data_IF_417864294364
#
_entry.id   IF_417864294364
#
_cell.length_a   1.000
_cell.length_b   1.000
_cell.length_c   1.000
_cell.angle_alpha   90.00
_cell.angle_beta   90.00
_cell.angle_gamma   90.00
#
_symmetry.space_group_name_H-M   'P 1'
#
loop_
_entity.id
_entity.type
_entity.pdbx_description
1 polymer ?
#
# COMPACT_ATOMS: atom_id res chain seq x y z
N UNK A 1 -40.30 -21.41 -13.92
CA UNK A 1 -39.27 -22.60 -13.67
C UNK A 1 -37.89 -21.48 -13.76
N UNK A 2 -37.35 -21.58 -12.40
CA UNK A 2 -36.33 -20.50 -12.07
C UNK A 2 -35.34 -21.42 -12.19
N UNK A 3 -33.83 -21.05 -12.69
CA UNK A 3 -32.72 -21.57 -12.08
C UNK A 3 -32.01 -20.89 -12.17
N UNK A 4 -30.98 -21.15 -10.72
CA UNK A 4 -30.25 -20.77 -9.55
C UNK A 4 -28.91 -20.21 -10.17
N UNK A 5 -28.73 -18.79 -9.91
CA UNK A 5 -27.61 -18.52 -10.46
C UNK A 5 -26.30 -18.97 -9.86
N UNK A 6 -25.41 -19.61 -10.10
CA UNK A 6 -24.14 -19.58 -9.59
C UNK A 6 -23.27 -18.50 -9.26
N UNK A 7 -22.91 -18.01 -7.91
CA UNK A 7 -21.94 -16.84 -7.99
C UNK A 7 -20.50 -17.70 -7.95
N UNK A 8 -20.05 -17.00 -9.31
CA UNK A 8 -18.87 -17.02 -9.61
C UNK A 8 -17.88 -16.51 -8.71
N UNK A 9 -17.20 -17.16 -7.47
CA UNK A 9 -16.04 -15.76 -6.17
C UNK A 9 -14.86 -15.96 -7.30
N UNK A 10 -14.93 -14.54 -7.91
CA UNK A 10 -13.78 -13.83 -8.46
C UNK A 10 -12.40 -14.12 -7.80
N UNK A 11 -11.57 -14.94 -7.50
CA UNK A 11 -9.86 -15.01 -7.07
C UNK A 11 -10.08 -13.60 -7.56
N UNK A 12 -8.97 -13.39 -6.36
CA UNK A 12 -8.26 -11.98 -6.79
C UNK A 12 -6.73 -12.12 -6.82
N UNK A 13 -6.12 -11.45 -7.70
CA UNK A 13 -4.59 -11.98 -7.61
C UNK A 13 -4.37 -10.40 -7.44
N UNK A 14 -3.82 -10.05 -6.54
CA UNK A 14 -3.37 -8.87 -6.36
C UNK A 14 -2.22 -8.90 -7.00
N UNK A 15 -1.44 -7.76 -7.30
CA UNK A 15 0.15 -7.88 -7.36
C UNK A 15 1.17 -8.57 -6.72
N UNK A 16 2.10 -9.42 -7.16
CA UNK A 16 2.60 -10.62 -6.87
C UNK A 16 3.85 -9.62 -6.46
N UNK A 17 4.47 -9.24 -5.63
CA UNK A 17 6.15 -8.92 -5.01
C UNK A 17 6.77 -9.75 -4.28
N UNK A 18 7.25 -11.19 -5.43
CA UNK A 18 8.24 -11.72 -5.10
C UNK A 18 9.30 -11.26 -4.36
N UNK A 19 9.75 -11.06 -3.54
CA UNK A 19 10.60 -10.55 -2.55
C UNK A 19 11.86 -11.62 -2.62
N UNK A 20 12.71 -11.37 -3.30
CA UNK A 20 14.03 -11.95 -3.37
C UNK A 20 14.68 -11.63 -2.64
N UNK A 21 14.23 -13.19 -1.78
CA UNK A 21 15.53 -13.09 -0.65
C UNK A 21 16.86 -13.73 -1.19
N UNK A 22 17.53 -13.39 -1.73
CA UNK A 22 18.84 -14.12 -2.01
C UNK A 22 19.81 -14.86 -0.80
N UNK A 23 19.41 -16.34 -0.72
CA UNK A 23 19.97 -17.28 -0.04
C UNK A 23 21.08 -17.47 -0.05
N UNK A 24 22.05 -16.69 0.76
CA UNK A 24 23.25 -17.01 0.52
C UNK A 24 23.57 -18.57 1.50
N UNK A 25 23.89 -19.62 1.27
CA UNK A 25 23.90 -20.43 1.56
C UNK A 25 25.68 -20.75 1.97
N UNK A 26 25.70 -20.43 3.56
CA UNK A 26 27.14 -20.74 4.19
C UNK A 26 27.14 -22.57 4.87
N UNK A 27 27.87 -22.86 3.87
CA UNK A 27 27.92 -24.32 4.63
C UNK A 27 28.97 -24.13 5.73
N UNK A 28 28.69 -24.80 6.86
CA UNK A 28 29.25 -25.17 7.81
C UNK A 28 28.88 -26.42 8.99
N UNK A 29 30.30 -27.13 8.22
CA UNK A 29 30.16 -28.70 8.81
C UNK A 29 30.42 -28.67 10.76
N UNK A 30 29.98 -29.78 11.38
CA UNK A 30 30.34 -30.42 12.25
C UNK A 30 30.28 -29.90 14.00
N UNK A 31 29.63 -31.37 14.30
CA UNK A 31 29.93 -32.23 15.41
C UNK A 31 29.77 -32.24 17.09
N UNK A 32 29.79 -32.67 18.12
CA UNK A 32 29.15 -33.19 18.53
C UNK A 32 30.10 -33.14 20.09
N UNK A 33 29.68 -32.82 21.28
CA UNK A 33 29.99 -32.73 22.86
C UNK A 33 28.93 -33.05 24.03
N UNK A 34 28.77 -33.53 24.71
CA UNK A 34 28.43 -33.95 25.85
C UNK A 34 28.60 -33.03 26.90
N UNK A 35 28.11 -32.50 27.98
CA UNK A 35 27.97 -32.96 29.31
C UNK A 35 27.29 -32.43 30.40
N UNK A 36 26.67 -33.29 31.31
CA UNK A 36 25.63 -33.06 32.29
C UNK A 36 25.97 -32.48 33.53
N UNK A 37 24.92 -32.02 34.29
CA UNK A 37 24.60 -31.81 35.79
C UNK A 37 25.32 -30.68 36.65
N UNK A 38 25.13 -30.92 38.01
CA UNK A 38 23.90 -30.85 38.62
C UNK A 38 23.29 -29.73 39.49
N UNK A 39 22.22 -29.73 39.81
CA UNK A 39 21.31 -28.77 40.85
C UNK A 39 22.40 -28.60 41.89
N UNK A 40 22.10 -27.37 42.81
CA UNK A 40 22.16 -27.09 43.56
C UNK A 40 21.41 -26.15 44.62
N UNK A 41 20.53 -26.42 45.60
CA UNK A 41 19.09 -25.88 46.47
C UNK A 41 19.55 -24.48 46.79
N UNK A 42 18.24 -24.01 47.46
CA UNK A 42 18.19 -22.41 47.67
C UNK A 42 18.87 -22.15 49.21
N UNK A 43 18.63 -20.64 49.21
CA UNK A 43 19.63 -19.84 50.48
C UNK A 43 18.44 -18.59 50.82
N UNK A 44 18.38 -18.13 52.08
CA UNK A 44 17.18 -17.91 52.63
C UNK A 44 16.98 -16.67 52.45
N UNK A 45 15.66 -15.89 52.64
CA UNK A 45 15.51 -14.23 52.82
C UNK A 45 16.16 -13.32 53.43
N UNK A 46 16.07 -12.19 53.27
CA UNK A 46 16.66 -11.41 54.13
C UNK A 46 15.33 -10.14 54.08
N UNK A 47 14.81 -9.80 54.99
CA UNK A 47 14.14 -8.71 55.11
C UNK A 47 14.63 -7.78 55.56
N UNK A 48 14.11 -6.62 54.48
CA UNK A 48 14.95 -5.39 54.86
C UNK A 48 13.65 -4.26 54.74
N UNK A 49 13.73 -3.76 56.01
CA UNK A 49 12.53 -2.11 56.07
C UNK A 49 12.48 -1.25 55.03
N UNK A 50 11.11 -1.12 54.78
CA UNK A 50 10.73 -0.08 53.87
C UNK A 50 10.92 1.23 54.39
N UNK A 51 12.03 2.20 54.06
CA UNK A 51 11.99 3.70 53.98
C UNK A 51 11.12 4.18 53.31
N UNK A 52 10.62 5.08 53.48
CA UNK A 52 9.43 6.28 53.04
C UNK A 52 9.98 6.67 52.06
N UNK A 53 9.43 6.54 50.55
CA UNK A 53 10.19 7.76 49.67
C UNK A 53 9.83 8.66 49.28
N UNK A 54 10.49 9.96 49.49
CA UNK A 54 10.03 11.18 49.62
C UNK A 54 8.81 11.36 48.18
N UNK A 55 7.84 11.98 48.28
CA UNK A 55 6.63 12.48 47.27
C UNK A 55 7.07 13.64 46.02
N UNK A 56 6.73 12.57 45.01
CA UNK A 56 7.31 13.59 43.57
C UNK A 56 6.58 14.80 43.59
N UNK A 57 6.85 15.96 43.28
CA UNK A 57 5.91 17.08 43.35
C UNK A 57 5.27 16.52 41.99
N UNK A 58 3.61 16.97 42.08
CA UNK A 58 2.68 16.43 40.63
C UNK A 58 3.36 17.75 39.44
N UNK A 59 3.48 16.91 38.55
CA UNK A 59 3.87 18.03 37.37
C UNK A 59 2.81 18.58 36.88
N UNK A 60 3.70 19.81 36.26
CA UNK A 60 2.05 20.80 35.85
C UNK A 60 1.26 20.24 34.73
N UNK A 61 0.11 20.06 34.70
CA UNK A 61 -0.72 19.59 33.76
C UNK A 61 -0.18 20.11 32.54
N UNK A 62 -0.03 19.80 31.37
CA UNK A 62 0.16 20.57 30.21
C UNK A 62 -1.11 21.25 29.57
N UNK A 63 -1.44 21.94 29.05
CA UNK A 63 -3.18 22.42 28.67
C UNK A 63 -3.44 22.01 27.19
N UNK A 64 -3.50 20.71 26.98
CA UNK A 64 -3.62 19.67 25.63
C UNK A 64 -4.07 21.08 24.26
N UNK A 65 -2.81 20.95 23.79
CA UNK A 65 -3.03 21.71 22.59
C UNK A 65 -4.14 21.68 21.46
N UNK A 66 -4.88 22.63 21.96
CA UNK A 66 -6.19 22.95 21.26
C UNK A 66 -6.52 22.55 19.83
N UNK A 67 -7.77 21.68 18.94
CA UNK A 67 -7.53 21.88 17.70
C UNK A 67 -7.08 22.10 17.05
N UNK A 68 -5.55 21.43 16.11
CA UNK A 68 -4.81 22.04 14.89
C UNK A 68 -5.71 22.52 13.83
N UNK A 69 -5.62 23.38 13.12
CA UNK A 69 -6.52 23.39 12.24
C UNK A 69 -6.16 22.83 11.08
N UNK A 70 -7.40 21.58 10.84
CA UNK A 70 -7.04 20.19 9.62
C UNK A 70 -6.77 20.93 8.85
N UNK A 71 -5.34 20.31 8.23
CA UNK A 71 -4.69 20.97 6.77
C UNK A 71 -6.01 20.50 5.51
N UNK A 72 -6.14 21.11 4.97
CA UNK A 72 -7.22 21.37 4.04
C UNK A 72 -6.23 20.67 3.03
N UNK A 73 -6.84 19.20 2.44
CA UNK A 73 -6.61 18.69 1.43
C UNK A 73 -5.84 19.47 0.55
N UNK A 74 -4.48 19.03 -0.09
CA UNK A 74 -3.75 19.30 -0.82
C UNK A 74 -5.00 19.21 -2.07
N UNK A 75 -5.35 19.78 -3.10
CA UNK A 75 -5.55 19.07 -4.18
C UNK A 75 -4.52 18.82 -5.17
N UNK A 76 -4.55 17.12 -4.78
CA UNK A 76 -3.37 17.00 -5.38
C UNK A 76 -3.50 16.27 -6.73
N UNK A 77 -2.79 16.85 -7.75
CA UNK A 77 -3.51 16.37 -9.11
C UNK A 77 -5.02 16.54 -9.85
N UNK A 78 -5.18 17.56 -9.54
CA UNK A 78 -6.34 18.02 -10.06
C UNK A 78 -5.69 17.96 -11.94
N UNK A 79 -6.06 16.83 -12.84
CA UNK A 79 -5.38 16.57 -14.67
C UNK A 79 -5.59 17.50 -15.23
N UNK A 80 -5.20 18.96 -15.31
CA UNK A 80 -5.04 20.25 -15.87
C UNK A 80 -6.00 19.41 -17.08
N UNK A 81 -7.56 19.04 -17.37
CA UNK A 81 -8.11 18.78 -18.68
C UNK A 81 -7.39 17.58 -19.37
N UNK A 82 -8.54 17.03 -20.01
CA UNK A 82 -8.27 16.02 -20.40
C UNK A 82 -7.51 16.11 -22.38
N UNK A 83 -6.46 15.46 -21.89
CA UNK A 83 -5.51 15.28 -22.98
C UNK A 83 -4.75 14.54 -22.94
N UNK A 84 -4.12 14.08 -23.93
CA UNK A 84 -2.76 13.12 -23.90
C UNK A 84 -1.40 13.96 -23.47
N UNK A 85 -1.45 14.85 -23.81
CA UNK A 85 -0.13 15.72 -22.96
C UNK A 85 -0.34 16.05 -21.90
N UNK A 86 -1.28 16.70 -21.16
CA UNK A 86 -1.52 17.33 -19.85
C UNK A 86 -1.62 16.43 -18.67
N UNK A 87 -2.16 15.15 -18.76
CA UNK A 87 -2.29 14.23 -17.50
C UNK A 87 -1.28 13.44 -17.26
N UNK A 88 -1.19 12.96 -15.81
CA UNK A 88 -0.46 12.21 -14.84
C UNK A 88 0.10 11.17 -15.89
N UNK A 89 1.49 10.89 -15.56
CA UNK A 89 1.23 9.72 -16.21
C UNK A 89 2.57 8.36 -15.20
N UNK A 90 1.90 7.03 -14.94
CA UNK A 90 2.03 6.20 -13.98
C UNK A 90 2.93 5.75 -14.57
N UNK A 91 3.53 5.44 -13.50
CA UNK A 91 4.57 3.92 -13.23
C UNK A 91 4.61 3.45 -11.90
N UNK A 92 4.59 2.21 -11.83
CA UNK A 92 4.21 1.61 -10.94
C UNK A 92 5.30 0.24 -10.72
N UNK A 93 6.29 0.32 -9.92
CA UNK A 93 7.26 -0.59 -9.34
C UNK A 93 7.29 -0.75 -8.36
N UNK A 94 7.31 -2.52 -7.72
CA UNK A 94 6.62 -2.36 -6.58
C UNK A 94 7.74 -4.00 -6.25
N UNK A 95 8.60 -4.49 -7.43
CA UNK A 95 9.31 -6.01 -7.40
C UNK A 95 10.51 -5.35 -6.44
N UNK A 96 11.27 -4.39 -6.65
CA UNK A 96 12.45 -4.12 -6.08
C UNK A 96 12.73 -2.33 -5.63
N UNK A 97 13.51 -1.85 -5.39
CA UNK A 97 14.07 -0.28 -4.99
C UNK A 97 14.23 -0.04 -6.52
N UNK A 98 13.26 0.87 -7.11
CA UNK A 98 13.41 1.58 -8.01
C UNK A 98 14.83 1.85 -7.95
N UNK A 99 15.21 1.95 -9.40
CA UNK A 99 16.91 2.38 -9.69
C UNK A 99 16.63 3.46 -10.68
N UNK A 100 17.13 4.70 -10.13
CA UNK A 100 16.41 6.08 -10.81
C UNK A 100 17.71 6.02 -11.97
N UNK A 101 18.69 5.15 -12.60
CA UNK A 101 19.96 4.70 -13.69
C UNK A 101 18.91 3.95 -14.67
N UNK A 102 18.08 3.33 -13.91
CA UNK A 102 17.65 2.26 -15.08
C UNK A 102 16.14 3.06 -16.12
N UNK A 103 16.85 2.29 -17.16
CA UNK A 103 16.16 3.08 -18.36
C UNK A 103 14.42 2.62 -18.30
N UNK A 104 14.50 0.67 -17.72
CA UNK A 104 13.12 0.53 -17.66
C UNK A 104 12.35 0.85 -16.51
N UNK A 105 12.99 1.22 -15.42
CA UNK A 105 12.08 1.59 -13.67
C UNK A 105 11.83 2.80 -14.00
N UNK A 106 12.67 3.71 -14.81
CA UNK A 106 12.22 5.09 -15.25
C UNK A 106 11.35 5.58 -16.51
N UNK A 107 10.57 4.28 -16.93
CA UNK A 107 9.86 3.91 -17.74
C UNK A 107 9.96 4.47 -19.23
N UNK A 108 11.44 4.22 -19.52
CA UNK A 108 12.03 5.14 -20.50
C UNK A 108 12.05 3.61 -22.05
N UNK A 109 11.39 4.32 -22.80
CA UNK A 109 11.12 3.62 -24.13
C UNK A 109 9.59 2.81 -24.37
N UNK A 110 9.33 3.06 -23.52
CA UNK A 110 7.59 2.32 -23.72
C UNK A 110 7.17 2.73 -24.62
N UNK A 111 5.87 2.18 -25.35
CA UNK A 111 4.95 2.29 -26.12
C UNK A 111 3.58 2.73 -25.75
N UNK A 112 2.90 3.77 -26.61
CA UNK A 112 1.75 3.88 -26.14
C UNK A 112 0.36 2.94 -27.49
N UNK A 113 -0.49 3.32 -27.00
CA UNK A 113 -1.46 2.42 -27.46
C UNK A 113 -1.50 2.91 -28.78
N UNK A 114 -1.03 3.88 -29.54
CA UNK A 114 -1.10 4.06 -31.03
C UNK A 114 0.00 4.24 -31.39
N UNK A 115 1.20 3.02 -30.57
CA UNK A 115 2.24 2.11 -31.27
C UNK A 115 3.45 3.86 -31.34
N UNK A 116 3.41 4.43 -30.47
CA UNK A 116 4.50 5.58 -30.52
C UNK A 116 4.96 5.46 -29.43
N UNK A 117 6.45 6.36 -29.31
CA UNK A 117 7.16 6.31 -28.29
C UNK A 117 6.25 7.57 -27.03
N UNK A 118 6.10 6.61 -26.01
CA UNK A 118 5.12 7.37 -24.88
C UNK A 118 6.29 8.26 -24.37
N UNK A 119 5.58 9.44 -23.64
CA UNK A 119 6.18 10.57 -22.49
C UNK A 119 6.54 9.91 -21.45
N UNK A 120 7.84 10.32 -20.95
CA UNK A 120 8.37 9.63 -19.69
C UNK A 120 7.05 9.90 -18.36
N UNK A 121 7.32 9.03 -17.26
CA UNK A 121 6.34 8.99 -16.19
C UNK A 121 6.24 10.41 -15.90
N UNK A 122 5.63 10.83 -14.76
CA UNK A 122 5.39 11.71 -14.00
C UNK A 122 5.20 11.76 -12.57
N UNK A 123 4.44 9.98 -12.42
CA UNK A 123 4.16 10.13 -10.98
C UNK A 123 4.56 8.30 -11.32
N UNK A 124 5.19 8.40 -10.12
CA UNK A 124 5.65 7.36 -9.54
C UNK A 124 5.60 6.04 -9.02
N UNK A 125 4.71 5.20 -7.90
CA UNK A 125 4.03 4.87 -7.38
C UNK A 125 5.03 3.40 -6.97
N UNK A 126 5.58 3.51 -5.46
CA UNK A 126 6.96 2.64 -5.60
C UNK A 126 6.86 2.07 -3.79
N UNK A 127 7.22 1.35 -3.86
CA UNK A 127 7.61 0.11 -2.18
C UNK A 127 7.81 1.45 -0.95
N UNK A 128 7.46 1.51 0.01
CA UNK A 128 7.30 2.48 0.90
C UNK A 128 8.44 2.26 1.43
N UNK A 129 8.58 0.60 1.82
CA UNK A 129 9.47 0.28 3.15
C UNK A 129 10.89 0.12 1.85
N UNK A 130 11.15 -0.46 0.71
CA UNK A 130 12.34 -0.78 0.10
C UNK A 130 12.78 0.71 -0.02
N UNK A 131 11.87 1.80 -0.63
CA UNK A 131 12.36 2.72 -1.61
C UNK A 131 12.87 3.69 -0.12
N UNK A 132 14.48 3.76 -0.20
CA UNK A 132 14.84 5.25 0.61
C UNK A 132 14.52 6.70 0.01
N UNK A 133 14.51 7.27 0.98
CA UNK A 133 14.52 8.90 0.73
C UNK A 133 14.97 9.34 -0.39
N UNK A 134 16.47 8.70 -0.60
CA UNK A 134 17.38 9.31 -1.69
C UNK A 134 16.76 8.81 -3.23
N UNK A 135 15.46 8.54 -3.11
CA UNK A 135 15.26 7.71 -4.59
C UNK A 135 13.77 8.65 -4.77
N UNK A 136 13.40 8.88 -3.17
CA UNK A 136 12.07 10.38 -3.17
C UNK A 136 12.77 11.31 -3.90
N UNK A 137 13.22 11.93 -3.55
CA UNK A 137 14.49 13.22 -3.65
C UNK A 137 14.77 13.00 -4.88
N UNK A 138 15.31 12.19 -5.74
CA UNK A 138 15.84 11.96 -6.94
C UNK A 138 14.82 11.81 -8.02
N UNK A 139 13.32 11.38 -7.56
CA UNK A 139 12.45 11.63 -8.44
C UNK A 139 11.69 13.30 -8.45
N UNK A 140 11.67 13.98 -7.37
CA UNK A 140 11.25 15.38 -7.08
C UNK A 140 12.08 15.96 -7.97
N UNK A 141 13.44 15.76 -7.76
CA UNK A 141 14.60 16.69 -8.75
C UNK A 141 14.29 16.68 -10.35
N UNK A 142 13.50 15.65 -10.64
CA UNK A 142 13.02 16.16 -12.27
C UNK A 142 11.61 16.20 -12.15
N UNK A 143 10.95 16.50 -10.99
CA UNK A 143 9.55 17.30 -11.23
C UNK A 143 8.64 16.14 -10.74
N UNK A 144 8.68 15.47 -10.53
CA UNK A 144 7.83 13.58 -10.69
C UNK A 144 7.47 14.06 -9.44
N UNK A 145 6.27 13.37 -9.13
CA UNK A 145 5.51 12.51 -7.39
C UNK A 145 6.07 11.48 -7.69
N UNK A 146 5.54 11.12 -6.04
CA UNK A 146 5.81 9.64 -5.39
C UNK A 146 5.05 9.39 -4.59
N UNK A 147 4.20 8.02 -4.96
CA UNK A 147 3.48 7.50 -3.93
C UNK A 147 3.92 6.47 -3.44
N UNK A 148 3.45 6.50 -2.50
CA UNK A 148 4.27 5.47 -1.45
C UNK A 148 3.34 4.24 -0.92
N UNK A 149 3.27 3.41 -1.54
CA UNK A 149 2.81 2.32 -1.88
C UNK A 149 2.99 1.25 -0.48
N UNK A 150 2.24 0.98 0.31
CA UNK A 150 2.03 0.26 1.52
C UNK A 150 1.09 -0.54 2.06
N UNK A 151 1.25 -1.89 2.48
CA UNK A 151 -0.10 -2.86 3.11
C UNK A 151 -0.54 -2.33 4.22
N UNK A 152 -2.00 -1.69 3.90
CA UNK A 152 -2.78 -1.55 5.55
C UNK A 152 -3.56 -2.60 6.08
N UNK A 153 -4.52 -3.60 5.07
CA UNK A 153 -5.40 -4.08 5.61
C UNK A 153 -4.41 -5.84 5.21
N UNK A 154 -3.55 -5.99 5.23
CA UNK A 154 -2.46 -6.94 5.62
C UNK A 154 -1.12 -7.03 6.02
N UNK A 155 -0.15 -8.24 6.14
CA UNK A 155 1.04 -8.08 6.69
C UNK A 155 1.72 -9.11 6.24
N UNK A 156 2.82 -8.98 5.20
CA UNK A 156 3.72 -10.05 5.05
C UNK A 156 4.90 -10.30 6.15
N UNK A 157 5.52 -11.12 6.26
CA UNK A 157 6.99 -11.27 7.07
C UNK A 157 8.09 -11.54 6.05
N UNK A 158 8.09 -10.72 5.02
CA UNK A 158 9.40 -10.12 4.56
C UNK A 158 10.01 -9.20 4.56
N UNK A 159 9.77 -8.38 5.05
CA UNK A 159 10.77 -7.05 5.60
C UNK A 159 11.17 -7.70 6.82
N UNK A 160 12.56 -7.03 7.27
CA UNK A 160 12.58 -7.12 8.52
C UNK A 160 12.74 -5.86 9.66
N UNK A 161 12.94 -5.67 10.76
CA UNK A 161 13.33 -4.83 11.11
C UNK A 161 14.34 -3.62 10.84
N UNK A 162 14.83 -4.29 9.90
CA UNK A 162 16.41 -3.55 9.69
C UNK A 162 16.15 -2.92 8.65
N UNK A 163 15.65 -3.67 7.36
CA UNK A 163 15.24 -3.04 5.92
C UNK A 163 13.65 -1.58 6.69
N UNK A 164 12.56 -1.87 7.43
CA UNK A 164 12.00 -1.02 8.43
C UNK A 164 12.51 0.14 9.10
N UNK A 165 13.80 -0.54 9.16
CA UNK A 165 14.55 0.95 9.91
C UNK A 165 13.99 1.23 11.29
N UNK A 166 13.48 0.10 11.88
CA UNK A 166 12.47 0.23 13.43
C UNK A 166 13.04 -1.04 14.05
N UNK A 167 12.92 -0.92 15.80
CA UNK A 167 13.67 -2.39 16.52
C UNK A 167 13.05 -3.54 16.48
N UNK A 168 11.78 -3.37 15.86
CA UNK A 168 10.39 -4.40 16.29
C UNK A 168 9.70 -4.41 14.85
N UNK A 169 10.17 -5.26 13.94
CA UNK A 169 9.26 -5.15 12.55
C UNK A 169 7.77 -5.01 12.71
N UNK A 170 7.69 -4.31 11.45
CA UNK A 170 5.51 -4.11 11.98
C UNK A 170 4.95 -5.21 11.95
N UNK A 171 5.70 -6.21 11.17
CA UNK A 171 4.78 -7.96 11.22
C UNK A 171 4.69 -8.34 12.55
N UNK A 172 6.07 -8.24 13.10
CA UNK A 172 6.04 -9.11 14.80
C UNK A 172 5.63 -8.18 15.63
N UNK A 173 5.09 -6.73 15.50
CA UNK A 173 4.20 -5.76 16.16
C UNK A 173 3.07 -6.44 16.20
N UNK A 174 2.67 -6.89 14.87
CA UNK A 174 1.12 -7.17 14.40
C UNK A 174 0.94 -8.67 15.31
N UNK A 175 1.85 -9.29 14.99
CA UNK A 175 1.89 -10.88 15.91
C UNK A 175 1.92 -10.91 17.28
N UNK A 176 2.86 -10.00 17.64
CA UNK A 176 2.55 -9.78 19.45
C UNK A 176 1.33 -9.46 19.86
N UNK A 177 0.82 -8.47 19.42
CA UNK A 177 -0.50 -8.02 19.84
C UNK A 177 -1.61 -9.04 19.21
N UNK A 178 -1.75 -10.05 18.52
CA UNK A 178 -2.36 -10.88 18.01
C UNK A 178 -3.66 -10.72 16.62
N UNK A 179 -2.97 -9.25 16.43
CA UNK A 179 -3.62 -9.17 14.90
C UNK A 179 -3.89 -9.26 13.84
N UNK A 180 -2.75 -10.52 13.85
CA UNK A 180 -2.67 -11.49 12.68
C UNK A 180 -3.86 -12.38 12.09
N UNK A 181 -4.62 -12.18 11.58
CA UNK A 181 -5.82 -13.05 10.52
C UNK A 181 -5.10 -14.13 9.93
N UNK A 182 -6.52 -14.89 9.31
CA UNK A 182 -6.32 -15.63 7.68
C UNK A 182 -5.43 -15.55 6.88
N UNK A 183 -4.66 -16.05 6.06
CA UNK A 183 -3.70 -16.27 5.38
C UNK A 183 -4.28 -15.51 4.56
N UNK A 184 -3.26 -14.60 3.70
CA UNK A 184 -4.10 -13.85 2.56
C UNK A 184 -3.97 -14.96 0.83
N UNK A 185 -5.03 -15.49 0.40
CA UNK A 185 -5.47 -16.69 -0.98
C UNK A 185 -4.36 -16.40 -1.78
N UNK A 186 -2.91 -17.03 -2.16
CA UNK A 186 -2.08 -17.14 -3.28
C UNK A 186 -0.97 -15.93 -2.69
N UNK A 187 -0.84 -15.11 -1.61
CA UNK A 187 0.03 -14.40 -1.37
C UNK A 187 0.94 -14.65 0.15
N UNK A 188 2.04 -14.58 0.90
CA UNK A 188 2.74 -14.98 2.02
C UNK A 188 2.42 -14.16 2.85
N UNK A 189 0.95 -13.33 2.69
CA UNK A 189 0.71 -12.46 3.75
C UNK A 189 -0.11 -13.14 4.48
N UNK A 190 -0.94 -12.63 5.85
CA UNK A 190 -1.87 -12.49 6.33
C UNK A 190 -2.76 -10.93 6.52
N UNK A 191 -3.70 -11.20 6.09
CA UNK A 191 -4.85 -10.09 6.94
C UNK A 191 -4.72 -9.64 8.54
N UNK A 192 -4.99 -8.37 8.56
CA UNK A 192 -5.12 -8.16 9.91
C UNK A 192 -6.39 -7.65 10.40
N UNK A 193 -6.57 -7.76 11.81
CA UNK A 193 -7.61 -6.88 12.61
C UNK A 193 -7.71 -5.47 12.11
N UNK A 194 -8.31 -4.83 11.34
CA UNK A 194 -8.92 -3.39 11.20
C UNK A 194 -9.41 -2.65 11.88
N UNK A 195 -10.15 -3.54 13.03
CA UNK A 195 -10.75 -2.98 14.72
C UNK A 195 -9.65 -2.65 15.41
N UNK A 196 -8.72 -3.31 15.48
CA UNK A 196 -8.03 -3.32 16.33
C UNK A 196 -7.20 -2.08 16.32
N UNK A 197 -7.09 -1.25 17.48
CA UNK A 197 -6.38 -0.03 17.69
C UNK A 197 -4.81 -0.47 17.93
N UNK A 198 -4.06 -1.43 18.46
CA UNK A 198 -3.10 -1.51 18.03
C UNK A 198 -2.54 -1.77 16.55
N UNK A 199 -3.39 -2.50 15.64
CA UNK A 199 -3.51 -2.34 14.30
C UNK A 199 -3.24 -0.95 13.60
N UNK A 200 -3.98 0.09 13.66
CA UNK A 200 -4.38 1.33 13.97
C UNK A 200 -2.81 2.05 13.94
N UNK A 201 -2.45 2.16 14.79
CA UNK A 201 -1.31 2.45 15.67
C UNK A 201 0.06 2.13 14.98
N UNK A 202 -0.09 0.81 14.79
CA UNK A 202 1.25 0.42 13.62
C UNK A 202 1.27 0.52 12.14
N UNK A 203 -0.02 0.92 11.53
CA UNK A 203 -0.23 1.14 10.15
C UNK A 203 0.29 2.80 10.10
N UNK A 204 -0.46 3.78 11.49
CA UNK A 204 0.09 4.91 11.49
C UNK A 204 1.73 5.24 11.59
N UNK A 205 2.13 4.18 12.13
CA UNK A 205 3.78 4.26 12.34
C UNK A 205 4.76 4.05 11.37
N UNK A 206 3.87 3.42 10.36
CA UNK A 206 4.49 2.69 8.78
C UNK A 206 4.10 3.83 8.02
N UNK A 207 2.68 4.69 7.92
CA UNK A 207 2.81 5.88 7.22
C UNK A 207 3.78 6.97 7.80
N UNK A 208 4.08 7.03 8.69
CA UNK A 208 4.95 7.98 9.62
C UNK A 208 6.24 7.90 9.07
N UNK A 209 6.89 6.79 9.03
CA UNK A 209 8.14 6.27 8.93
C UNK A 209 8.80 5.86 7.55
N UNK A 210 7.56 5.40 7.12
CA UNK A 210 7.83 4.58 5.33
C UNK A 210 7.64 5.97 4.42
N UNK A 211 6.51 6.66 4.87
CA UNK A 211 6.16 7.63 3.50
C UNK A 211 6.54 9.06 3.78
N UNK A 212 5.94 9.60 5.18
CA UNK A 212 6.27 10.86 5.17
C UNK A 212 7.28 11.23 5.48
N UNK A 213 8.42 10.40 6.28
CA UNK A 213 9.76 10.88 6.99
C UNK A 213 10.30 11.09 5.72
N UNK A 214 10.61 9.77 4.53
CA UNK A 214 10.90 10.02 3.39
C UNK A 214 10.47 10.79 2.47
N UNK A 215 9.84 11.23 2.28
CA UNK A 215 9.54 12.38 1.87
C UNK A 215 8.45 12.74 0.26
N UNK A 216 7.82 10.83 0.23
CA UNK A 216 6.48 10.74 -0.40
C UNK A 216 5.52 11.95 -0.29
N UNK A 217 4.98 11.84 -1.55
CA UNK A 217 3.57 13.23 -2.22
C UNK A 217 2.31 12.84 -1.09
N UNK A 218 2.19 11.03 -1.46
CA UNK A 218 1.09 10.22 -0.90
C UNK A 218 1.55 9.12 -0.67
N UNK A 219 -0.26 8.45 -0.52
CA UNK A 219 -0.05 6.93 -0.03
C UNK A 219 -0.96 6.31 -0.76
N UNK A 220 -0.49 4.86 -1.21
CA UNK A 220 -1.37 3.69 -1.91
C UNK A 220 -1.81 2.66 -0.86
N UNK A 221 -2.96 2.46 -0.46
CA UNK A 221 -2.87 1.63 0.87
C UNK A 221 -3.70 0.61 -0.04
N UNK A 222 -2.81 -0.34 0.45
CA UNK A 222 -2.96 -1.72 -0.51
C UNK A 222 -3.71 -2.83 0.85
N UNK A 223 -4.96 -3.18 -0.05
CA UNK A 223 -6.32 -3.84 1.10
C UNK A 223 -6.95 -3.56 1.80
N UNK A 224 -7.03 -2.24 1.46
CA UNK A 224 -7.87 -0.56 2.36
C UNK A 224 -9.50 -1.40 2.17
N UNK A 225 -9.97 -2.89 1.10
CA UNK A 225 -10.93 -3.12 1.11
C UNK A 225 -11.36 -4.51 1.50
N UNK A 226 -10.72 -4.95 2.17
CA UNK A 226 -11.00 -6.06 3.50
C UNK A 226 -12.23 -6.87 3.69
N UNK A 227 -13.22 -6.00 4.05
CA UNK A 227 -14.52 -5.83 4.78
C UNK A 227 -15.32 -7.38 3.60
N UNK A 228 -14.70 -7.65 2.88
CA UNK A 228 -15.25 -8.52 1.75
C UNK A 228 -14.76 -10.08 1.45
N UNK A 229 -13.85 -9.78 2.40
CA UNK A 229 -12.78 -11.09 2.48
C UNK A 229 -12.72 -12.11 3.70
N UNK A 230 -12.24 -13.40 3.40
CA UNK A 230 -12.31 -14.31 4.87
C UNK A 230 -11.42 -13.90 5.30
N UNK A 231 -10.96 -12.36 5.99
CA UNK A 231 -10.03 -12.05 7.34
C UNK A 231 -9.52 -12.71 8.03
N UNK A 232 -10.87 -13.35 8.72
CA UNK A 232 -10.40 -14.02 9.84
C UNK A 232 -11.08 -13.66 11.25
N UNK A 233 -11.42 -12.32 10.83
CA UNK A 233 -12.03 -11.16 11.77
C UNK A 233 -13.31 -10.68 10.97
N UNK A 234 -14.41 -10.72 11.83
CA UNK A 234 -15.70 -10.14 11.49
C UNK A 234 -15.00 -8.71 11.04
N UNK A 235 -15.26 -7.74 9.80
CA UNK A 235 -15.41 -7.23 9.30
C UNK A 235 -16.57 -6.53 8.72
N UNK A 236 -17.47 -5.36 8.73
CA UNK A 236 -17.89 -5.23 8.10
C UNK A 236 -17.61 -3.88 7.05
N UNK A 237 -18.58 -3.44 5.87
CA UNK A 237 -18.40 -2.51 4.96
C UNK A 237 -18.41 -1.02 5.86
N UNK A 238 -18.73 -0.84 6.62
CA UNK A 238 -19.08 0.65 7.52
C UNK A 238 -17.58 0.73 8.73
N UNK A 239 -17.34 -0.35 9.09
CA UNK A 239 -15.92 -0.27 10.09
C UNK A 239 -14.59 -0.43 9.00
N UNK A 240 -14.82 -0.74 7.64
CA UNK A 240 -13.70 -0.70 6.68
C UNK A 240 -13.54 0.77 6.39
N UNK A 241 -14.59 1.13 6.06
CA UNK A 241 -14.95 2.88 5.94
C UNK A 241 -14.28 3.85 7.09
N UNK A 242 -14.45 3.37 8.31
CA UNK A 242 -13.86 3.85 9.38
C UNK A 242 -12.57 4.17 9.30
N UNK A 243 -12.15 2.72 9.18
CA UNK A 243 -10.78 2.53 9.36
C UNK A 243 -9.97 3.47 8.16
N UNK A 244 -10.06 3.59 6.92
CA UNK A 244 -9.82 4.40 5.32
C UNK A 244 -10.11 5.43 6.07
N UNK A 245 -11.08 6.16 6.27
CA UNK A 245 -11.43 7.48 7.21
C UNK A 245 -10.67 8.31 8.15
N UNK A 246 -10.11 7.28 8.83
CA UNK A 246 -8.94 7.55 10.04
C UNK A 246 -7.06 7.46 9.74
N UNK A 247 -7.06 6.35 8.86
CA UNK A 247 -5.71 6.29 8.37
C UNK A 247 -5.75 7.42 6.96
N UNK A 248 -6.61 7.59 6.59
CA UNK A 248 -6.69 9.38 5.12
C UNK A 248 -6.38 10.17 5.96
N UNK A 249 -7.23 10.39 7.35
CA UNK A 249 -7.33 12.06 8.12
C UNK A 249 -5.89 12.17 8.77
N UNK A 250 -5.19 10.76 8.86
CA UNK A 250 -4.16 10.41 9.30
C UNK A 250 -2.64 10.96 8.33
N UNK A 251 -2.86 10.45 7.39
CA UNK A 251 -2.06 10.94 6.42
C UNK A 251 -2.02 12.44 6.09
N UNK A 252 -3.34 12.73 5.61
CA UNK A 252 -3.48 14.38 5.92
C UNK A 252 -2.71 15.24 6.61
N UNK A 253 -2.53 14.54 8.01
CA UNK A 253 -1.99 15.76 8.93
C UNK A 253 -1.07 15.84 8.56
N UNK A 254 0.15 14.68 7.89
CA UNK A 254 1.35 14.62 8.06
C UNK A 254 1.68 15.17 6.52
N UNK A 255 0.40 15.72 5.64
CA UNK A 255 0.85 16.75 4.76
C UNK A 255 0.64 15.24 3.37
N UNK A 256 0.43 14.22 3.47
CA UNK A 256 0.35 13.31 2.29
C UNK A 256 -1.07 13.20 1.67
N UNK A 257 -1.59 13.23 0.54
CA UNK A 257 -2.25 12.46 -0.37
C UNK A 257 -2.43 10.99 1.00
N UNK A 258 -3.95 10.77 0.08
CA UNK A 258 -4.27 9.42 0.29
C UNK A 258 -5.06 8.97 -0.66
N UNK A 259 -4.64 7.98 -0.90
CA UNK A 259 -5.75 6.96 -2.42
C UNK A 259 -6.46 6.23 -2.14
N UNK A 260 -7.56 5.68 -2.79
CA UNK A 260 -8.25 4.42 -2.40
C UNK A 260 -7.44 3.40 -3.22
N UNK A 261 -7.30 2.03 -2.83
CA UNK A 261 -7.23 0.79 -3.61
C UNK A 261 -8.68 0.03 -4.04
N UNK A 262 -8.90 0.17 -5.34
CA UNK A 262 -9.46 -0.94 -5.73
C UNK A 262 -11.17 -0.94 -5.48
N UNK A 263 -11.77 -1.02 -4.44
CA UNK A 263 -12.41 -1.31 -3.36
C UNK A 263 -13.97 -1.86 -4.03
N UNK A 264 -13.32 -3.15 -4.11
CA UNK A 264 -14.20 -4.31 -4.23
C UNK A 264 -15.25 -4.20 -5.47
N UNK A 265 -15.13 -3.48 -6.39
CA UNK A 265 -15.92 -3.37 -7.63
C UNK A 265 -17.80 -3.31 -6.78
N UNK A 266 -17.67 -2.28 -5.29
CA UNK A 266 -18.48 -2.02 -4.69
C UNK A 266 -18.90 0.00 -4.89
N UNK A 267 -20.29 0.42 -5.86
CA UNK A 267 -19.59 1.58 -5.55
C UNK A 267 -20.36 2.49 -4.50
N UNK A 268 -20.77 1.80 -4.39
CA UNK A 268 -21.18 2.11 -2.44
C UNK A 268 -20.09 2.86 -1.80
N UNK A 269 -19.05 1.53 -1.31
CA UNK A 269 -17.86 1.56 -0.73
C UNK A 269 -16.87 2.77 -1.58
N UNK A 270 -16.65 2.83 -3.00
CA UNK A 270 -16.02 3.71 -3.35
C UNK A 270 -16.85 5.28 -3.51
N UNK A 271 -17.99 5.61 -3.30
CA UNK A 271 -19.04 6.90 -3.17
C UNK A 271 -18.31 7.11 -1.50
N UNK A 272 -18.60 6.15 -0.57
CA UNK A 272 -18.45 6.63 0.68
C UNK A 272 -16.62 7.32 0.98
N UNK A 273 -16.02 6.53 0.29
CA UNK A 273 -14.86 6.94 0.84
C UNK A 273 -14.22 8.15 -0.08
N UNK A 274 -14.70 8.38 -1.58
CA UNK A 274 -14.35 9.73 -2.35
C UNK A 274 -14.18 10.73 -1.35
N UNK A 275 -14.78 11.78 -0.89
CA UNK A 275 -15.04 12.50 -0.12
C UNK A 275 -13.85 12.92 0.97
N UNK A 276 -12.83 11.91 1.15
CA UNK A 276 -11.70 11.16 2.06
C UNK A 276 -10.36 11.04 1.63
N UNK A 277 -10.80 10.63 -0.06
CA UNK A 277 -9.72 10.31 -0.45
C UNK A 277 -9.32 11.30 -1.84
N UNK A 278 -7.81 11.15 -2.08
CA UNK A 278 -7.47 11.94 -3.44
C UNK A 278 -7.31 11.50 -4.55
N UNK A 279 -7.14 10.56 -4.70
CA UNK A 279 -7.56 9.63 -6.08
C UNK A 279 -7.62 8.48 -5.73
N UNK A 280 -8.10 7.83 -6.74
CA UNK A 280 -8.17 5.90 -7.00
C UNK A 280 -7.35 5.06 -7.69
N UNK A 281 -6.86 4.15 -7.30
CA UNK A 281 -6.22 3.14 -8.15
C UNK A 281 -6.76 2.10 -8.26
N UNK A 282 -7.68 1.87 -9.29
CA UNK A 282 -7.46 0.32 -9.52
C UNK A 282 -6.28 -0.90 -10.23
N UNK A 283 -7.04 -2.07 -9.82
CA UNK A 283 -6.26 -2.83 -11.13
C UNK A 283 -7.52 -3.48 -11.32
N UNK A 284 -6.93 -4.03 -12.72
CA UNK A 284 -7.65 -5.11 -13.52
C UNK A 284 -9.10 -4.53 -13.88
N UNK A 285 -9.37 -3.46 -13.95
CA UNK A 285 -10.81 -3.35 -13.54
C UNK A 285 -11.53 -2.77 -15.18
N UNK A 286 -10.49 -2.60 -15.77
CA UNK A 286 -10.87 -2.93 -17.14
C UNK A 286 -11.23 -4.34 -17.91
N UNK A 287 -10.37 -5.32 -17.18
CA UNK A 287 -10.56 -6.81 -17.80
C UNK A 287 -11.52 -7.39 -17.23
N UNK A 288 -12.07 -6.88 -15.83
CA UNK A 288 -13.19 -7.41 -15.04
C UNK A 288 -14.64 -6.55 -15.19
N UNK A 289 -14.20 -5.82 -16.22
CA UNK A 289 -15.50 -4.55 -16.53
C UNK A 289 -16.02 -3.87 -15.98
N UNK A 290 -15.41 -3.32 -14.83
CA UNK A 290 -15.93 -3.02 -13.25
C UNK A 290 -15.26 -1.17 -13.20
N UNK A 291 -14.49 -1.07 -14.28
CA UNK A 291 -14.05 0.52 -14.08
C UNK A 291 -15.00 1.54 -13.37
N UNK A 292 -16.31 1.44 -14.36
CA UNK A 292 -17.58 2.76 -13.92
C UNK A 292 -17.78 2.47 -12.62
N UNK A 293 -17.61 1.53 -11.40
CA UNK A 293 -18.07 1.14 -10.45
C UNK A 293 -17.69 1.82 -9.38
N UNK A 294 -16.23 1.84 -9.50
CA UNK A 294 -15.71 2.51 -8.26
C UNK A 294 -15.08 3.88 -9.37
N UNK A 295 -15.20 4.46 -10.11
CA UNK A 295 -13.94 5.36 -10.86
C UNK A 295 -15.22 6.86 -10.65
N UNK A 296 -16.34 5.96 -11.02
CA UNK A 296 -16.86 7.49 -11.10
C UNK A 296 -17.42 8.38 -10.56
N UNK A 297 -17.39 8.10 -9.27
CA UNK A 297 -17.26 9.28 -7.79
C UNK A 297 -16.07 10.40 -8.20
N UNK A 298 -14.93 9.56 -8.06
CA UNK A 298 -13.46 10.30 -8.53
C UNK A 298 -13.79 11.01 -9.53
N UNK A 299 -13.58 10.70 -10.94
CA UNK A 299 -14.01 11.25 -12.08
C UNK A 299 -14.99 12.27 -12.13
N UNK A 300 -16.28 12.16 -11.46
CA UNK A 300 -17.16 13.60 -11.29
C UNK A 300 -16.46 14.25 -10.38
N UNK A 301 -15.71 13.98 -9.36
CA UNK A 301 -15.05 15.29 -8.47
C UNK A 301 -14.06 15.90 -9.12
N UNK A 302 -13.81 15.17 -10.17
CA UNK A 302 -12.21 15.69 -11.02
C UNK A 302 -11.39 15.48 -10.31
N UNK A 303 -11.21 13.87 -9.41
CA UNK A 303 -10.17 13.63 -9.03
C UNK A 303 -9.26 12.40 -9.62
N UNK A 304 -8.19 12.00 -9.35
CA UNK A 304 -7.12 11.32 -10.26
C UNK A 304 -7.34 9.91 -10.15
N UNK A 305 -7.72 8.97 -11.52
CA UNK A 305 -8.12 7.46 -11.26
C UNK A 305 -6.88 7.26 -12.54
N UNK A 306 -6.49 6.05 -11.67
CA UNK A 306 -5.17 5.26 -12.36
C UNK A 306 -5.81 3.60 -12.10
N UNK A 307 -5.24 3.06 -13.75
CA UNK A 307 -6.12 1.55 -13.78
C UNK A 307 -4.77 1.04 -14.10
N UNK A 308 -4.35 -0.43 -13.32
CA UNK A 308 -3.04 -0.84 -13.82
C UNK A 308 -3.61 -2.18 -13.93
N UNK A 309 -3.46 -2.26 -15.56
CA UNK A 309 -3.70 -3.95 -16.24
C UNK A 309 -2.49 -4.84 -16.45
N UNK A 310 -3.40 -5.95 -16.62
CA UNK A 310 -1.44 -6.86 -16.50
C UNK A 310 -1.81 -7.53 -18.01
N UNK A 311 -0.37 -7.57 -18.44
CA UNK A 311 -0.31 -8.28 -19.93
C UNK A 311 -0.69 -10.18 -19.59
N UNK A 312 -0.69 -10.60 -18.35
CA UNK A 312 -0.36 -12.05 -18.17
C UNK A 312 -1.69 -12.33 -18.01
N UNK A 313 -3.20 -11.49 -18.15
CA UNK A 313 -4.46 -11.63 -17.69
C UNK A 313 -5.25 -11.38 -19.31
N UNK A 314 -4.88 -10.53 -19.64
CA UNK A 314 -5.04 -10.00 -21.59
C UNK A 314 -4.59 -11.12 -21.88
N UNK A 315 -3.22 -11.93 -22.29
CA UNK A 315 -2.47 -13.02 -22.81
C UNK A 315 -2.35 -12.83 -24.46
N UNK A 316 -2.38 -11.27 -24.38
CA UNK A 316 -1.82 -11.31 -26.40
C UNK A 316 -0.95 -10.25 -26.30
N UNK A 317 -0.47 -9.78 -27.02
CA UNK A 317 0.58 -8.75 -27.48
C UNK A 317 0.06 -7.35 -26.99
N UNK A 318 1.20 -6.72 -26.47
CA UNK A 318 0.53 -5.46 -25.41
C UNK A 318 -0.18 -4.47 -26.45
N UNK A 319 0.10 -4.48 -27.57
CA UNK A 319 -0.85 -3.57 -28.82
C UNK A 319 -2.12 -3.58 -28.98
N UNK A 320 -2.56 -5.59 -29.01
CA UNK A 320 -3.92 -6.02 -28.92
C UNK A 320 -3.93 -5.74 -27.40
N UNK A 321 -3.43 -6.06 -26.31
CA UNK A 321 -3.79 -5.90 -24.81
C UNK A 321 -4.54 -4.35 -24.61
N UNK A 322 -3.93 -3.19 -25.06
CA UNK A 322 -3.92 -1.60 -25.09
C UNK A 322 -5.58 -1.12 -26.14
N UNK A 323 -5.27 -2.29 -27.18
CA UNK A 323 -6.23 -2.35 -28.30
C UNK A 323 -7.88 -2.55 -27.45
N UNK A 324 -7.60 -2.84 -26.39
CA UNK A 324 -9.48 -3.77 -25.42
C UNK A 324 -9.82 -2.52 -24.97
N UNK A 325 -8.53 -1.89 -24.12
CA UNK A 325 -9.42 -1.36 -22.67
C UNK A 325 -9.32 0.19 -22.99
N UNK A 326 -7.43 0.84 -23.54
CA UNK A 326 -7.34 1.92 -23.89
C UNK A 326 -8.47 2.91 -24.02
N UNK A 327 -9.15 2.55 -24.86
CA UNK A 327 -10.55 3.80 -25.62
C UNK A 327 -11.33 4.02 -24.16
N UNK A 328 -11.41 3.05 -23.99
CA UNK A 328 -12.69 3.17 -23.13
C UNK A 328 -12.12 3.79 -21.68
N UNK A 329 -10.90 3.43 -21.11
CA UNK A 329 -10.36 4.44 -19.93
C UNK A 329 -10.50 5.64 -20.33
N UNK A 330 -9.58 6.36 -21.58
CA UNK A 330 -9.60 7.57 -21.72
C UNK A 330 -10.55 8.12 -21.81
N UNK A 331 -11.74 7.49 -22.73
CA UNK A 331 -13.21 8.19 -22.69
C UNK A 331 -13.77 8.68 -21.37
N UNK A 332 -13.40 7.34 -20.17
CA UNK A 332 -14.10 7.89 -18.69
C UNK A 332 -13.22 8.61 -18.12
N UNK A 333 -12.32 9.40 -18.43
CA UNK A 333 -11.55 10.02 -17.76
C UNK A 333 -10.25 9.34 -16.57
N UNK A 334 -10.25 7.57 -16.90
CA UNK A 334 -8.92 7.04 -16.38
C UNK A 334 -7.47 7.18 -17.03
N UNK A 335 -6.48 6.89 -16.45
CA UNK A 335 -5.23 6.76 -17.07
C UNK A 335 -4.95 5.16 -17.15
N UNK A 336 -4.97 4.70 -17.84
CA UNK A 336 -5.15 3.46 -17.40
C UNK A 336 -3.75 2.84 -18.62
N UNK A 337 -2.83 2.23 -18.04
CA UNK A 337 -1.50 1.51 -17.98
C UNK A 337 -1.39 -0.02 -17.98
N UNK A 338 -0.95 -0.93 -18.82
CA UNK A 338 -0.47 -2.26 -18.91
C UNK A 338 0.55 -2.06 -19.00
N UNK A 339 0.92 -2.82 -17.37
CA UNK A 339 2.01 -3.87 -16.78
C UNK A 339 2.41 -5.38 -16.92
N UNK A 340 3.26 -5.36 -16.50
CA UNK A 340 3.56 -7.07 -16.52
C UNK A 340 2.77 -7.68 -14.95
N UNK A 341 2.56 -8.46 -14.25
CA UNK A 341 2.45 -8.80 -13.11
C UNK A 341 3.44 -9.00 -12.68
N UNK A 342 4.77 -8.81 -12.76
CA UNK A 342 5.83 -8.96 -11.73
C UNK A 342 5.80 -7.29 -11.48
N UNK A 343 5.45 -6.19 -11.46
CA UNK A 343 5.60 -5.06 -11.19
C UNK A 343 7.09 -4.52 -11.84
N UNK A 344 7.86 -4.81 -12.43
CA UNK A 344 9.47 -4.74 -12.71
C UNK A 344 9.83 -3.48 -13.49
N UNK A 345 8.90 -2.49 -13.18
CA UNK A 345 9.43 -1.18 -14.23
C UNK A 345 8.64 -1.64 -15.94
N UNK A 346 8.45 -2.25 -16.02
CA UNK A 346 7.84 -2.58 -17.53
C UNK A 346 6.35 -2.10 -17.74
N UNK A 347 6.44 -0.96 -18.48
CA UNK A 347 5.06 -0.23 -18.55
C UNK A 347 4.63 0.10 -20.35
N UNK A 348 3.47 0.32 -20.68
CA UNK A 348 2.90 0.57 -21.48
C UNK A 348 1.70 1.67 -21.47
N UNK A 349 1.57 2.83 -21.41
CA UNK A 349 0.50 3.67 -21.07
C UNK A 349 -0.47 3.78 -22.51
N UNK A 350 -1.66 4.17 -21.96
CA UNK A 350 -2.89 4.45 -23.01
C UNK A 350 -2.32 6.05 -23.72
N UNK A 351 -1.49 6.42 -23.30
CA UNK A 351 -1.49 8.01 -24.07
C UNK A 351 0.24 7.63 -23.78
#
# INVERSE_FOLDING_TARGET
>A
MARPGTGGGGTRKAAIILGGASLLLAAACGGPGHDSGPAAGPAPAATQGFTATPAIPARPTATAPGPRPRPTARAWWHPGGSGPDNGPRFQWELNHPLNTHSARDMGAGAVNAAGRPAAGPTVYDIDGIENPASTVAALHRLGDKVICYIEVGAAGNYYSAASEGIPVSYYSQLAAAGDLGRKVPGYPERYVDINAASTVSVVESMIRQQCAAKGFDAVEPDIDDSYSDSTGYPVTEAENEAYDRTLSTYAHSLGLAWGQKNGDNDPAFAKALEPTTDFLLTEECSFYHTCQLVSAPYVRAGKLVLDAEYTDDWGGAVAADLGRFCAADLSAGIDGTLFTSALAGQRSPCQ
#
